data_IF_556210686357
#
_entry.id   IF_556210686357
#
_cell.length_a   1.000
_cell.length_b   1.000
_cell.length_c   1.000
_cell.angle_alpha   90.00
_cell.angle_beta   90.00
_cell.angle_gamma   90.00
#
_symmetry.space_group_name_H-M   'P 1'
#
loop_
_entity.id
_entity.type
_entity.pdbx_description
1 polymer ?
#
# COMPACT_ATOMS: atom_id res chain seq x y z
N UNK A 1 -10.41 -6.63 -4.92
CA UNK A 1 -8.94 -6.49 -5.52
C UNK A 1 -9.24 -4.69 -6.39
N UNK A 2 -8.08 -4.41 -7.45
CA UNK A 2 -8.32 -3.63 -8.15
C UNK A 2 -9.33 -3.94 -9.48
N UNK A 3 -9.63 -2.86 -9.59
CA UNK A 3 -10.56 -3.45 -10.53
C UNK A 3 -10.20 -3.55 -11.88
N UNK A 4 -8.96 -3.38 -12.07
CA UNK A 4 -8.24 -4.00 -13.76
C UNK A 4 -8.17 -5.08 -13.86
N UNK A 5 -8.48 -6.23 -12.95
CA UNK A 5 -8.50 -7.58 -12.53
C UNK A 5 -9.80 -7.99 -13.30
N UNK A 6 -10.65 -7.30 -13.10
CA UNK A 6 -12.07 -7.88 -13.05
C UNK A 6 -12.58 -7.63 -14.65
N UNK A 7 -11.96 -6.18 -15.21
CA UNK A 7 -11.93 -5.30 -15.88
C UNK A 7 -11.37 -6.53 -17.50
N UNK A 8 -9.96 -6.68 -17.27
CA UNK A 8 -9.44 -7.61 -18.23
C UNK A 8 -10.04 -9.19 -18.13
N UNK A 9 -10.59 -10.07 -17.12
CA UNK A 9 -11.04 -10.95 -17.14
C UNK A 9 -12.39 -10.83 -17.77
N UNK A 10 -13.45 -10.31 -17.48
CA UNK A 10 -14.94 -9.78 -18.04
C UNK A 10 -14.92 -9.00 -19.70
N UNK A 11 -13.89 -8.41 -19.83
CA UNK A 11 -13.69 -7.50 -20.97
C UNK A 11 -12.49 -7.68 -22.01
N UNK A 12 -11.62 -8.79 -21.56
CA UNK A 12 -10.24 -9.23 -22.81
C UNK A 12 -11.10 -10.18 -23.82
N UNK A 13 -10.45 -10.25 -24.71
CA UNK A 13 -10.40 -10.92 -26.10
C UNK A 13 -10.23 -12.24 -25.45
N UNK A 14 -10.71 -13.12 -26.00
CA UNK A 14 -10.48 -14.79 -26.24
C UNK A 14 -8.76 -14.73 -26.59
N UNK A 15 -8.82 -14.30 -27.22
CA UNK A 15 -6.74 -14.53 -27.63
C UNK A 15 -6.22 -13.91 -26.97
N UNK A 16 -6.40 -12.99 -26.55
CA UNK A 16 -5.79 -11.81 -25.29
C UNK A 16 -5.23 -13.16 -23.80
N UNK A 17 -6.46 -13.33 -23.55
CA UNK A 17 -6.84 -14.42 -21.93
C UNK A 17 -5.78 -15.47 -22.70
N UNK A 18 -5.97 -16.28 -23.64
CA UNK A 18 -5.19 -17.50 -24.43
C UNK A 18 -3.69 -16.83 -23.76
N UNK A 19 -3.68 -16.08 -24.43
CA UNK A 19 -1.90 -15.49 -24.28
C UNK A 19 -0.83 -16.12 -23.12
N UNK A 20 -2.20 -14.81 -22.28
CA UNK A 20 -2.03 -14.59 -20.98
C UNK A 20 -2.32 -15.83 -19.96
N UNK A 21 -2.37 -16.84 -20.56
CA UNK A 21 -3.06 -18.16 -19.42
C UNK A 21 -4.18 -17.60 -18.57
N UNK A 22 -5.24 -16.38 -18.92
CA UNK A 22 -6.10 -16.56 -17.97
C UNK A 22 -7.56 -17.17 -18.13
N UNK A 23 -8.40 -17.40 -17.50
CA UNK A 23 -9.95 -17.86 -17.35
C UNK A 23 -10.67 -17.19 -16.84
N UNK A 24 -11.81 -16.77 -17.58
CA UNK A 24 -12.87 -15.62 -17.22
C UNK A 24 -13.45 -15.47 -15.62
N UNK A 25 -13.74 -16.69 -14.81
CA UNK A 25 -14.50 -16.94 -13.86
C UNK A 25 -13.08 -16.20 -12.81
N UNK A 26 -13.30 -15.22 -11.90
CA UNK A 26 -12.68 -14.76 -11.24
C UNK A 26 -12.45 -15.43 -9.77
N UNK A 27 -13.39 -16.60 -9.48
CA UNK A 27 -13.56 -17.18 -8.44
C UNK A 27 -12.37 -18.38 -8.82
N UNK A 28 -11.97 -18.34 -10.05
CA UNK A 28 -10.31 -19.62 -9.90
C UNK A 28 -9.29 -18.71 -9.61
N UNK A 29 -9.00 -17.39 -9.28
CA UNK A 29 -7.77 -16.59 -8.35
C UNK A 29 -8.50 -16.54 -6.77
N UNK A 30 -7.28 -16.92 -6.42
CA UNK A 30 -7.22 -16.54 -4.87
C UNK A 30 -7.47 -15.22 -4.56
N UNK A 31 -6.02 -14.48 -5.10
CA UNK A 31 -6.70 -13.00 -5.14
C UNK A 31 -8.23 -12.23 -5.22
N UNK A 32 -8.66 -13.00 -5.84
CA UNK A 32 -10.44 -11.86 -6.62
C UNK A 32 -11.06 -12.98 -5.70
N UNK A 33 -11.24 -13.93 -5.25
CA UNK A 33 -12.04 -14.97 -4.42
C UNK A 33 -12.69 -14.37 -2.70
N UNK A 34 -11.07 -13.46 -2.29
CA UNK A 34 -11.23 -13.47 -0.54
C UNK A 34 -12.45 -12.63 -0.26
N UNK A 35 -12.50 -11.92 -1.41
CA UNK A 35 -13.82 -11.06 -1.33
C UNK A 35 -15.06 -11.75 -1.39
N UNK A 36 -16.43 -11.54 -0.62
CA UNK A 36 -17.63 -12.05 -0.90
C UNK A 36 -18.67 -12.22 -1.79
N UNK A 37 -17.82 -11.01 -3.30
CA UNK A 37 -18.69 -10.78 -4.42
C UNK A 37 -17.89 -10.26 -5.18
N UNK A 38 -17.70 -11.30 -6.54
CA UNK A 38 -16.93 -10.57 -7.62
C UNK A 38 -17.97 -9.86 -8.49
N UNK A 39 -19.26 -9.78 -8.20
CA UNK A 39 -19.92 -8.89 -9.58
C UNK A 39 -20.62 -7.81 -9.01
N UNK A 40 -20.42 -6.46 -8.55
CA UNK A 40 -21.40 -5.71 -8.25
C UNK A 40 -22.28 -5.19 -9.67
N UNK A 41 -23.74 -4.80 -9.17
CA UNK A 41 -24.95 -4.31 -9.90
C UNK A 41 -24.37 -3.30 -10.69
N UNK A 42 -23.92 -2.28 -9.89
CA UNK A 42 -23.82 -1.07 -10.06
C UNK A 42 -22.52 -0.84 -11.13
N UNK A 43 -21.82 -1.70 -11.94
CA UNK A 43 -20.47 -1.91 -12.22
C UNK A 43 -20.19 -2.26 -13.33
N UNK A 44 -19.75 -2.03 -14.64
CA UNK A 44 -19.81 -2.73 -16.20
C UNK A 44 -18.57 -3.11 -16.27
N UNK A 45 -17.83 -4.05 -15.63
CA UNK A 45 -16.23 -4.25 -16.32
C UNK A 45 -16.38 -4.69 -17.61
N UNK A 46 -17.14 -5.23 -17.99
CA UNK A 46 -16.95 -5.19 -19.55
C UNK A 46 -16.60 -3.80 -20.87
N UNK A 47 -17.59 -2.64 -19.97
CA UNK A 47 -17.70 -1.51 -20.45
C UNK A 47 -16.27 -0.97 -20.20
N UNK A 48 -16.07 -0.80 -18.89
CA UNK A 48 -14.62 -0.18 -18.12
C UNK A 48 -13.52 -0.29 -18.57
N UNK A 49 -13.61 -2.19 -19.08
CA UNK A 49 -12.53 -2.44 -20.29
C UNK A 49 -12.41 -1.66 -21.18
N UNK A 50 -13.02 -1.45 -22.18
CA UNK A 50 -13.36 -1.02 -22.89
C UNK A 50 -12.73 0.85 -23.01
N UNK A 51 -13.76 1.61 -21.77
CA UNK A 51 -12.47 2.40 -21.37
C UNK A 51 -11.45 2.62 -21.68
N UNK A 52 -10.71 1.98 -20.63
CA UNK A 52 -9.56 1.78 -20.33
C UNK A 52 -8.75 1.38 -21.50
N UNK A 53 -9.24 0.25 -22.38
CA UNK A 53 -8.35 -0.04 -23.68
C UNK A 53 -8.34 1.08 -24.47
N UNK A 54 -9.53 2.14 -24.54
CA UNK A 54 -9.44 3.13 -25.27
C UNK A 54 -8.24 4.18 -24.77
N UNK A 55 -8.57 4.45 -23.62
CA UNK A 55 -7.90 5.52 -22.92
C UNK A 55 -5.91 5.01 -23.21
N UNK A 56 -5.65 3.83 -23.14
CA UNK A 56 -4.51 3.41 -23.47
C UNK A 56 -3.79 3.77 -25.15
N UNK A 57 -4.98 3.67 -26.50
CA UNK A 57 -4.68 4.25 -27.15
C UNK A 57 -4.22 5.85 -27.79
N UNK A 58 -4.76 6.66 -26.41
CA UNK A 58 -4.79 8.22 -26.30
C UNK A 58 -3.75 8.66 -25.81
N UNK A 59 -2.94 7.52 -24.98
CA UNK A 59 -1.68 7.57 -23.95
C UNK A 59 -0.59 7.25 -24.82
N UNK A 60 1.21 7.62 -25.37
CA UNK A 60 1.96 7.04 -26.14
C UNK A 60 1.95 5.48 -25.41
N UNK A 61 1.05 4.50 -25.59
CA UNK A 61 1.41 3.44 -25.24
C UNK A 61 2.04 2.42 -26.51
N UNK A 62 2.97 1.87 -26.56
CA UNK A 62 2.91 0.55 -27.51
C UNK A 62 2.63 -0.33 -27.57
N UNK A 63 2.35 -1.46 -28.68
CA UNK A 63 1.71 -3.06 -28.33
C UNK A 63 2.56 -3.72 -27.33
N UNK A 64 3.95 -3.75 -27.74
CA UNK A 64 4.87 -4.36 -26.66
C UNK A 64 4.81 -3.60 -25.77
N UNK A 65 4.49 -2.44 -24.89
CA UNK A 65 4.46 -1.83 -23.36
C UNK A 65 2.95 -2.50 -23.07
N UNK A 66 1.88 -2.96 -23.97
CA UNK A 66 0.57 -3.34 -23.24
C UNK A 66 0.56 -4.75 -22.69
N UNK A 67 1.53 -5.72 -23.88
CA UNK A 67 1.88 -6.82 -23.84
C UNK A 67 3.00 -7.09 -22.20
N UNK A 68 3.58 -6.48 -22.31
CA UNK A 68 4.11 -6.66 -20.87
C UNK A 68 3.76 -5.87 -19.74
N UNK A 69 2.37 -4.76 -19.57
CA UNK A 69 2.41 -4.40 -18.88
C UNK A 69 0.55 -5.67 -18.37
N UNK A 70 -0.21 -6.38 -19.37
CA UNK A 70 -1.10 -7.11 -19.31
C UNK A 70 -0.46 -8.32 -18.88
N UNK A 71 0.95 -8.66 -19.39
CA UNK A 71 1.63 -10.07 -18.85
C UNK A 71 1.94 -9.80 -17.28
N UNK A 72 2.45 -8.55 -16.68
CA UNK A 72 2.28 -8.33 -15.65
C UNK A 72 0.98 -8.77 -14.40
N UNK A 73 0.20 -7.84 -14.95
CA UNK A 73 -1.16 -7.95 -14.28
C UNK A 73 -1.49 -9.71 -14.42
N UNK A 74 -1.64 -10.36 -15.42
CA UNK A 74 -1.77 -11.53 -15.64
C UNK A 74 -0.78 -12.77 -14.77
N UNK A 75 0.33 -12.35 -14.10
CA UNK A 75 1.01 -12.81 -13.41
C UNK A 75 1.01 -12.56 -11.74
N UNK A 76 0.34 -11.94 -11.53
CA UNK A 76 -0.02 -11.11 -10.11
C UNK A 76 -1.43 -12.34 -9.61
N UNK A 77 -1.97 -12.71 -11.16
CA UNK A 77 -3.14 -13.20 -10.69
C UNK A 77 -2.99 -14.81 -10.52
N UNK A 78 -1.97 -15.40 -11.56
CA UNK A 78 -1.50 -16.48 -11.55
C UNK A 78 -0.03 -16.81 -9.78
N UNK A 79 0.21 -15.57 -9.83
CA UNK A 79 1.30 -15.68 -8.54
C UNK A 79 0.27 -16.06 -7.28
N UNK A 80 -0.81 -15.44 -7.39
CA UNK A 80 -2.07 -15.86 -5.70
C UNK A 80 -2.37 -17.52 -6.03
N UNK A 81 -2.55 -18.07 -6.79
CA UNK A 81 -3.01 -19.33 -6.87
C UNK A 81 -1.50 -20.46 -6.66
N UNK A 82 -0.59 -19.92 -6.40
CA UNK A 82 0.43 -21.05 -6.13
C UNK A 82 0.17 -21.67 -4.81
N UNK A 83 -0.07 -22.56 -4.67
CA UNK A 83 -0.40 -23.68 -3.33
C UNK A 83 1.33 -24.10 -3.26
N UNK A 84 1.41 -24.39 -1.95
CA UNK A 84 2.71 -24.88 -0.93
C UNK A 84 1.99 -25.61 0.01
N UNK A 85 2.88 -26.88 -0.10
CA UNK A 85 2.72 -27.90 0.69
C UNK A 85 4.09 -27.88 1.82
N UNK A 86 3.86 -28.37 3.06
CA UNK A 86 5.38 -28.81 3.47
C UNK A 86 5.82 -30.38 3.52
N UNK A 87 7.13 -29.81 3.30
CA UNK A 87 7.63 -31.43 3.22
C UNK A 87 8.02 -32.40 4.65
N UNK A 88 8.37 -33.60 4.55
CA UNK A 88 9.00 -34.23 6.10
C UNK A 88 9.76 -33.55 6.83
N UNK A 89 10.33 -32.32 6.09
CA UNK A 89 11.55 -31.69 6.81
C UNK A 89 10.71 -30.56 7.48
N UNK A 90 10.19 -29.99 7.02
CA UNK A 90 9.35 -28.90 7.43
C UNK A 90 9.41 -27.65 6.49
N UNK A 91 9.76 -27.89 5.31
CA UNK A 91 10.33 -27.09 3.90
C UNK A 91 8.84 -26.77 3.16
N UNK A 92 8.89 -25.43 2.47
CA UNK A 92 7.85 -25.12 1.83
C UNK A 92 8.03 -25.87 0.21
N UNK A 93 7.58 -26.80 -0.25
CA UNK A 93 7.46 -27.37 -2.04
C UNK A 93 6.14 -26.71 -2.30
N UNK A 94 6.78 -26.84 -4.00
CA UNK A 94 5.52 -26.61 -4.55
C UNK A 94 4.95 -27.39 -5.62
N UNK A 95 3.46 -28.84 -5.05
CA UNK A 95 3.72 -29.91 -6.13
C UNK A 95 3.37 -29.45 -7.78
N UNK A 96 2.40 -28.58 -7.83
CA UNK A 96 2.04 -28.10 -8.55
C UNK A 96 2.42 -27.28 -9.39
N UNK A 97 3.81 -27.07 -10.88
CA UNK A 97 4.31 -25.75 -11.56
C UNK A 97 3.53 -25.59 -12.71
N UNK A 98 2.58 -25.81 -12.75
CA UNK A 98 1.68 -24.70 -13.76
C UNK A 98 1.59 -23.31 -13.51
N UNK A 99 1.21 -22.99 -12.70
CA UNK A 99 1.16 -21.45 -12.65
C UNK A 99 2.88 -20.96 -12.12
N UNK A 100 3.81 -21.58 -12.05
CA UNK A 100 5.23 -21.53 -12.13
C UNK A 100 5.70 -20.89 -13.76
N UNK A 101 5.08 -22.24 -14.43
CA UNK A 101 5.81 -21.77 -15.83
C UNK A 101 4.76 -20.64 -16.43
N UNK A 102 3.56 -20.50 -16.64
CA UNK A 102 2.80 -19.36 -16.55
C UNK A 102 3.70 -18.06 -16.15
N UNK A 103 3.87 -17.88 -14.85
CA UNK A 103 4.92 -16.92 -14.56
C UNK A 103 5.73 -16.41 -15.02
N UNK A 104 6.29 -17.32 -15.18
CA UNK A 104 8.02 -17.69 -16.47
C UNK A 104 8.24 -16.88 -17.33
N UNK A 105 6.91 -17.62 -18.31
CA UNK A 105 6.74 -17.05 -19.62
C UNK A 105 6.38 -15.72 -19.69
N UNK A 106 5.46 -15.04 -18.93
CA UNK A 106 4.98 -13.86 -19.03
C UNK A 106 6.38 -12.73 -18.29
N UNK A 107 6.63 -13.29 -17.38
CA UNK A 107 7.24 -12.54 -16.49
C UNK A 107 9.00 -12.18 -17.33
N UNK A 108 9.38 -13.54 -18.20
CA UNK A 108 10.19 -13.66 -18.96
C UNK A 108 11.84 -14.29 -17.85
N UNK A 109 11.34 -14.92 -16.69
CA UNK A 109 12.16 -15.65 -16.03
C UNK A 109 12.43 -16.69 -16.32
N UNK A 110 13.08 -17.84 -15.52
CA UNK A 110 13.63 -18.89 -15.30
C UNK A 110 12.68 -19.80 -14.32
N UNK A 111 12.04 -21.13 -15.20
CA UNK A 111 11.04 -21.44 -14.14
C UNK A 111 12.02 -21.96 -12.92
N UNK A 112 12.83 -22.65 -12.80
CA UNK A 112 13.61 -23.46 -12.25
C UNK A 112 13.26 -21.99 -10.63
N UNK A 113 14.33 -21.46 -11.26
CA UNK A 113 15.15 -20.25 -10.56
C UNK A 113 14.00 -19.47 -9.74
N UNK A 114 12.85 -19.29 -10.29
CA UNK A 114 11.58 -18.59 -10.15
C UNK A 114 11.41 -19.46 -8.66
N UNK A 115 10.89 -20.79 -9.06
CA UNK A 115 10.23 -21.99 -7.97
C UNK A 115 10.97 -22.19 -6.90
N UNK A 116 12.80 -22.09 -6.81
CA UNK A 116 13.62 -21.91 -5.73
C UNK A 116 13.56 -20.94 -5.08
N UNK A 117 13.46 -19.67 -5.83
CA UNK A 117 13.02 -18.29 -4.82
C UNK A 117 11.87 -17.78 -4.29
N UNK A 118 11.05 -18.79 -3.95
CA UNK A 118 9.59 -18.72 -3.78
C UNK A 118 9.71 -19.84 -2.67
N UNK A 119 10.72 -20.71 -2.52
CA UNK A 119 10.91 -21.95 -1.51
C UNK A 119 12.39 -21.37 -0.84
N UNK A 120 13.11 -20.99 -1.31
CA UNK A 120 14.39 -21.18 -0.28
C UNK A 120 14.61 -19.31 -0.36
N UNK A 121 15.00 -19.07 0.74
CA UNK A 121 16.07 -17.63 1.01
C UNK A 121 17.29 -18.03 1.01
N UNK A 122 18.05 -16.97 -0.26
CA UNK A 122 19.56 -16.48 -0.36
C UNK A 122 20.01 -15.49 1.26
N UNK A 123 20.74 -16.06 1.91
CA UNK A 123 21.13 -15.36 2.94
C UNK A 123 22.90 -14.98 2.73
N UNK A 124 23.15 -13.64 2.85
CA UNK A 124 24.35 -13.28 2.56
C UNK A 124 25.23 -13.48 4.13
N UNK A 125 25.96 -13.85 4.31
CA UNK A 125 27.45 -14.12 5.58
C UNK A 125 28.55 -13.44 4.80
N UNK A 126 28.93 -12.70 5.57
CA UNK A 126 30.26 -11.91 5.01
C UNK A 126 31.39 -12.32 4.35
N UNK A 127 31.44 -13.99 4.47
CA UNK A 127 32.14 -14.55 3.50
C UNK A 127 32.05 -15.40 2.65
N UNK A 128 30.16 -15.86 2.78
CA UNK A 128 29.40 -17.27 1.98
C UNK A 128 28.02 -16.63 1.80
N UNK A 129 27.77 -17.13 0.75
CA UNK A 129 26.04 -17.26 0.41
C UNK A 129 25.72 -17.99 0.43
N UNK A 130 24.52 -18.63 1.80
CA UNK A 130 23.91 -19.68 1.98
C UNK A 130 22.29 -20.05 1.70
N UNK A 131 22.01 -20.79 0.78
CA UNK A 131 20.42 -20.84 0.44
C UNK A 131 20.08 -21.61 1.62
N UNK A 132 18.87 -21.01 2.52
CA UNK A 132 18.21 -22.20 3.07
C UNK A 132 16.94 -21.66 2.83
N UNK A 133 16.14 -23.21 2.99
CA UNK A 133 14.58 -23.23 2.66
C UNK A 133 13.88 -22.37 3.71
N UNK A 134 12.52 -22.01 2.92
CA UNK A 134 11.78 -21.57 3.94
C UNK A 134 10.94 -22.11 4.41
N UNK A 135 9.94 -21.95 5.32
CA UNK A 135 8.98 -22.59 5.87
C UNK A 135 7.86 -22.36 5.45
N UNK A 136 6.24 -23.16 5.07
CA UNK A 136 4.97 -22.89 4.33
C UNK A 136 4.47 -21.40 4.77
N UNK A 137 5.36 -21.04 5.88
CA UNK A 137 4.16 -19.24 6.41
C UNK A 137 5.03 -18.58 5.45
N UNK A 138 6.66 -18.74 5.16
CA UNK A 138 7.55 -17.63 4.83
C UNK A 138 7.26 -17.68 3.34
N UNK A 139 6.81 -18.52 2.36
CA UNK A 139 6.83 -19.14 0.83
C UNK A 139 5.53 -18.29 0.75
N UNK A 140 4.17 -18.87 1.59
CA UNK A 140 3.65 -18.02 1.65
C UNK A 140 3.31 -15.89 1.30
N UNK A 141 4.06 -15.48 2.59
CA UNK A 141 4.79 -14.40 2.21
C UNK A 141 5.46 -14.05 1.32
N UNK A 142 6.79 -14.74 0.80
CA UNK A 142 7.38 -14.38 -0.36
C UNK A 142 6.54 -14.48 -1.77
N UNK A 143 5.70 -15.16 -1.78
CA UNK A 143 4.66 -14.98 -3.13
C UNK A 143 3.91 -13.96 -3.06
N UNK A 144 3.42 -13.29 -1.88
CA UNK A 144 2.56 -12.47 -1.67
C UNK A 144 2.98 -10.79 -1.14
N UNK A 145 4.53 -10.85 -0.26
CA UNK A 145 5.49 -10.01 -1.43
C UNK A 145 5.80 -9.87 -2.75
N UNK A 146 6.02 -10.47 -3.41
CA UNK A 146 6.27 -10.58 -4.95
C UNK A 146 5.38 -9.95 -5.99
N UNK A 147 4.15 -10.69 -5.35
CA UNK A 147 2.91 -9.82 -6.07
C UNK A 147 2.86 -8.29 -5.61
N UNK A 148 2.71 -8.26 -4.50
CA UNK A 148 2.19 -6.90 -4.04
C UNK A 148 3.85 -5.97 -4.68
N UNK A 149 4.94 -6.27 -5.00
CA UNK A 149 6.03 -5.51 -5.03
C UNK A 149 6.12 -5.32 -6.56
N UNK A 150 5.46 -6.65 -7.86
CA UNK A 150 5.34 -6.29 -9.16
C UNK A 150 4.57 -5.63 -9.22
N UNK A 151 3.29 -5.31 -8.84
CA UNK A 151 1.94 -4.36 -8.71
C UNK A 151 2.33 -2.95 -8.84
N UNK A 152 3.08 -3.16 -7.63
CA UNK A 152 3.27 -1.69 -7.24
C UNK A 152 4.16 -1.07 -7.52
N UNK A 153 5.41 -1.47 -8.14
CA UNK A 153 6.25 -1.08 -8.97
C UNK A 153 5.96 -0.84 -10.37
N UNK A 154 4.91 -1.39 -10.78
CA UNK A 154 4.25 -1.31 -12.12
C UNK A 154 3.83 -0.37 -12.31
N UNK A 155 2.27 -0.38 -11.33
CA UNK A 155 1.92 1.40 -11.25
C UNK A 155 2.32 2.41 -11.17
N UNK A 156 3.92 2.23 -10.77
CA UNK A 156 4.53 3.71 -10.22
C UNK A 156 5.38 3.66 -11.42
N UNK A 157 5.40 2.78 -12.29
CA UNK A 157 6.21 2.94 -13.69
C UNK A 157 4.94 3.53 -14.82
N UNK A 158 3.94 3.32 -14.46
CA UNK A 158 2.67 3.42 -15.34
C UNK A 158 2.54 5.35 -15.10
N UNK A 159 2.58 5.93 -13.67
CA UNK A 159 2.35 6.90 -13.45
C UNK A 159 3.44 7.85 -14.19
N UNK A 160 4.87 7.48 -14.24
CA UNK A 160 6.10 8.10 -14.75
C UNK A 160 5.50 8.02 -15.99
N UNK A 161 5.35 6.95 -17.29
CA UNK A 161 5.25 6.21 -18.06
C UNK A 161 3.80 8.05 -18.67
N UNK A 162 3.03 8.08 -17.97
CA UNK A 162 1.84 8.63 -18.18
C UNK A 162 2.70 10.46 -18.46
N UNK A 163 3.29 10.73 -16.97
CA UNK A 163 3.81 12.12 -17.09
C UNK A 163 5.07 12.54 -17.98
N UNK A 164 5.35 10.84 -18.90
CA UNK A 164 6.17 11.35 -19.69
C UNK A 164 6.04 12.01 -21.44
N UNK A 165 5.01 11.52 -21.28
CA UNK A 165 3.65 11.37 -22.73
C UNK A 165 3.10 13.31 -22.25
N UNK A 166 3.04 13.69 -21.08
CA UNK A 166 2.36 15.17 -20.72
C UNK A 166 3.29 15.93 -20.66
N UNK A 167 4.78 15.78 -20.53
CA UNK A 167 5.73 16.32 -20.14
C UNK A 167 5.60 17.37 -20.86
N UNK A 168 6.10 18.60 -20.38
CA UNK A 168 6.24 20.08 -21.18
C UNK A 168 7.06 20.04 -21.53
N UNK A 169 7.06 20.43 -23.01
CA UNK A 169 8.60 20.59 -23.67
C UNK A 169 9.19 22.45 -23.67
N UNK A 170 8.77 23.12 -23.08
CA UNK A 170 8.92 24.18 -23.00
C UNK A 170 9.77 24.40 -21.49
N UNK A 171 10.87 24.88 -21.73
CA UNK A 171 12.08 25.55 -20.09
C UNK A 171 11.51 26.26 -19.73
N UNK A 172 10.27 27.43 -20.10
CA UNK A 172 10.49 28.68 -19.28
C UNK A 172 9.94 28.30 -17.99
N UNK A 173 10.06 29.29 -17.20
CA UNK A 173 9.26 29.87 -15.76
C UNK A 173 7.90 29.33 -16.18
N UNK A 174 7.18 28.41 -15.39
CA UNK A 174 5.67 28.21 -15.26
C UNK A 174 5.18 28.38 -13.85
N UNK A 175 3.85 28.82 -13.84
CA UNK A 175 3.18 28.64 -12.33
C UNK A 175 2.36 27.66 -12.98
N UNK A 176 2.16 26.99 -11.91
CA UNK A 176 1.18 25.99 -11.64
C UNK A 176 0.14 25.48 -10.55
N UNK A 177 -1.17 25.33 -11.20
CA UNK A 177 -2.42 24.42 -10.53
C UNK A 177 -2.73 23.26 -10.23
N UNK A 178 -1.76 22.77 -8.93
CA UNK A 178 -1.98 21.84 -8.82
C UNK A 178 -3.76 21.16 -8.10
N UNK A 179 -3.84 19.54 -8.38
CA UNK A 179 -5.29 19.10 -7.85
C UNK A 179 -4.84 18.06 -6.80
N UNK A 180 -5.02 17.93 -5.58
CA UNK A 180 -4.53 16.93 -4.52
C UNK A 180 -6.08 16.44 -4.66
N UNK A 181 -6.10 14.90 -4.89
CA UNK A 181 -7.05 14.18 -4.43
C UNK A 181 -6.51 13.41 -3.69
N UNK A 182 -7.36 12.97 -2.40
CA UNK A 182 -7.21 12.38 -1.75
C UNK A 182 -8.47 11.60 -0.60
N UNK A 183 -7.64 10.18 -0.44
CA UNK A 183 -8.57 9.16 0.13
C UNK A 183 -9.35 10.63 1.60
N UNK A 184 -10.65 10.17 1.69
CA UNK A 184 -10.97 10.71 3.37
C UNK A 184 -10.70 9.85 4.40
N UNK A 185 -11.47 10.32 5.87
CA UNK A 185 -10.77 9.69 7.02
C UNK A 185 -12.03 7.96 6.77
N UNK A 186 -11.12 7.28 6.99
CA UNK A 186 -11.85 5.76 7.35
C UNK A 186 -12.13 5.50 8.90
N UNK A 187 -13.21 4.43 8.46
CA UNK A 187 -14.19 4.10 10.06
C UNK A 187 -14.68 2.76 9.37
N UNK A 188 -14.34 1.62 10.20
CA UNK A 188 -14.80 0.41 9.36
C UNK A 188 -14.72 -0.24 10.68
N UNK A 189 -15.89 -1.60 10.87
CA UNK A 189 -15.89 -2.53 11.88
C UNK A 189 -14.46 -3.16 12.68
N UNK A 190 -13.75 -3.11 11.48
CA UNK A 190 -12.24 -3.91 12.11
C UNK A 190 -11.46 -2.67 10.42
N UNK A 191 -10.30 -2.16 11.13
CA UNK A 191 -9.60 -1.29 10.96
C UNK A 191 -7.95 -1.58 10.97
N UNK A 192 -7.49 -1.65 9.96
CA UNK A 192 -6.33 -2.40 9.58
C UNK A 192 -5.01 -1.53 9.86
N UNK A 193 -3.97 -1.85 9.15
CA UNK A 193 -2.70 -0.99 8.93
C UNK A 193 -2.59 -0.31 8.10
N UNK A 194 -3.70 -0.34 6.83
CA UNK A 194 -4.11 0.36 5.93
C UNK A 194 -4.76 1.81 6.44
N UNK A 195 -5.97 1.62 7.45
CA UNK A 195 -6.79 2.39 7.76
C UNK A 195 -6.18 3.62 8.36
N UNK A 196 -5.00 2.88 9.56
CA UNK A 196 -4.12 4.09 10.38
C UNK A 196 -3.05 4.51 9.10
N UNK A 197 -2.98 3.96 8.28
CA UNK A 197 -1.68 5.05 7.38
C UNK A 197 -2.79 6.14 6.48
N UNK A 198 -3.87 5.19 6.32
CA UNK A 198 -5.16 6.69 5.79
C UNK A 198 -5.44 7.60 6.82
N UNK A 199 -5.93 7.53 7.99
CA UNK A 199 -6.15 8.38 9.30
C UNK A 199 -5.20 8.81 9.44
N UNK A 200 -4.02 8.59 10.02
CA UNK A 200 -2.27 9.55 9.83
C UNK A 200 -2.58 10.54 8.99
N UNK A 201 -2.71 10.38 7.21
CA UNK A 201 -2.56 11.30 6.13
C UNK A 201 -3.47 12.37 6.31
N UNK A 202 -4.68 11.75 6.70
CA UNK A 202 -5.60 12.73 7.11
C UNK A 202 -5.46 13.55 8.34
N UNK A 203 -5.05 13.34 9.73
CA UNK A 203 -4.71 13.70 10.61
C UNK A 203 -3.72 14.79 10.12
N UNK A 204 -2.59 14.64 9.64
CA UNK A 204 -1.48 15.66 8.69
C UNK A 204 -2.20 16.78 8.06
N UNK A 205 -3.19 16.22 7.02
CA UNK A 205 -3.40 17.22 6.21
C UNK A 205 -4.64 18.22 7.09
N UNK A 206 -5.25 17.69 8.41
CA UNK A 206 -6.46 18.53 9.04
C UNK A 206 -5.49 19.34 9.61
N UNK A 207 -4.24 18.94 10.23
CA UNK A 207 -3.26 20.30 10.94
C UNK A 207 -2.60 21.00 9.56
N UNK A 208 -2.74 21.05 8.71
CA UNK A 208 -2.13 21.73 7.92
C UNK A 208 -2.92 22.62 7.47
N UNK A 209 -4.61 22.53 7.45
CA UNK A 209 -5.45 23.41 7.06
C UNK A 209 -5.37 23.99 8.34
N UNK A 210 -6.02 23.56 9.38
CA UNK A 210 -5.86 24.25 10.81
C UNK A 210 -4.95 25.52 10.84
N UNK A 211 -3.54 25.17 10.54
CA UNK A 211 -2.99 26.31 10.71
C UNK A 211 -2.73 26.90 9.97
N UNK A 212 -2.91 26.37 8.78
CA UNK A 212 -2.89 28.04 7.50
C UNK A 212 -4.16 28.64 7.54
N UNK A 213 -5.46 28.23 8.05
CA UNK A 213 -6.53 28.54 7.68
C UNK A 213 -6.57 29.78 9.28
N UNK A 214 -6.21 29.54 10.43
CA UNK A 214 -6.02 30.49 11.34
C UNK A 214 -4.45 31.46 11.32
N UNK A 215 -3.41 31.37 10.93
CA UNK A 215 -2.17 32.02 10.22
C UNK A 215 -3.12 33.37 9.33
N UNK A 216 -3.94 32.72 8.34
CA UNK A 216 -4.64 33.61 7.10
C UNK A 216 -5.73 34.53 8.09
N UNK A 217 -6.31 34.26 8.88
CA UNK A 217 -7.14 34.63 9.73
C UNK A 217 -6.62 35.98 10.51
N UNK A 218 -5.41 35.30 11.49
CA UNK A 218 -4.88 36.43 12.24
C UNK A 218 -3.94 37.36 11.69
N UNK A 219 -3.63 37.13 9.89
CA UNK A 219 -3.20 38.59 9.00
C UNK A 219 -4.01 39.38 8.89
N UNK A 220 -5.17 38.75 8.38
CA UNK A 220 -6.40 39.44 7.97
C UNK A 220 -6.60 40.54 9.52
N UNK A 221 -6.93 40.59 10.03
CA UNK A 221 -7.00 40.99 11.46
C UNK A 221 -6.22 41.94 11.76
N UNK A 222 -5.31 41.29 11.72
CA UNK A 222 -4.07 42.36 11.98
C UNK A 222 -3.94 43.46 10.76
N UNK A 223 -4.40 43.11 9.44
CA UNK A 223 -4.01 43.82 8.83
C UNK A 223 -5.30 45.26 8.71
N UNK A 224 -6.28 45.03 8.90
CA UNK A 224 -7.55 45.83 8.82
C UNK A 224 -7.79 46.65 10.47
N UNK A 225 -6.59 46.04 11.15
CA UNK A 225 -6.26 46.59 12.44
C UNK A 225 -7.81 46.44 13.60
N UNK A 226 -7.91 45.20 13.40
CA UNK A 226 -9.25 44.17 14.46
C UNK A 226 -8.36 43.52 15.64
N UNK A 227 -8.58 43.72 16.51
CA UNK A 227 -8.15 42.84 17.82
C UNK A 227 -8.55 41.34 17.61
N UNK A 228 -7.91 40.95 17.58
CA UNK A 228 -7.77 39.34 18.15
C UNK A 228 -8.11 38.63 19.06
N UNK A 229 -9.27 38.51 19.17
CA UNK A 229 -9.74 37.10 20.15
C UNK A 229 -9.32 35.92 19.94
N UNK A 230 -8.77 34.94 20.82
CA UNK A 230 -8.15 34.10 20.72
C UNK A 230 -9.54 32.76 20.54
N UNK A 231 -9.68 31.94 19.62
CA UNK A 231 -10.37 31.31 19.10
C UNK A 231 -9.83 29.72 20.03
N UNK A 232 -10.45 29.46 20.90
CA UNK A 232 -10.54 27.39 21.06
C UNK A 232 -10.55 27.05 20.09
N UNK A 233 -9.40 26.20 19.79
CA UNK A 233 -9.82 25.15 18.72
C UNK A 233 -8.60 23.96 19.35
N UNK A 234 -9.26 22.47 18.46
CA UNK A 234 -8.85 21.41 19.04
C UNK A 234 -7.04 21.24 17.93
N UNK A 235 -6.07 21.69 19.56
CA UNK A 235 -4.88 21.44 18.17
C UNK A 235 -4.58 19.49 17.73
N UNK A 236 -4.74 19.09 16.60
CA UNK A 236 -4.58 17.68 16.31
C UNK A 236 -2.78 17.52 16.02
N UNK A 237 -1.84 18.28 16.02
CA UNK A 237 -0.76 18.02 16.40
C UNK A 237 -0.01 16.90 16.88
N UNK A 238 -0.58 17.22 18.49
CA UNK A 238 -0.76 16.04 19.70
C UNK A 238 -0.34 14.39 19.18
N UNK A 239 -1.58 14.39 18.62
CA UNK A 239 -1.65 13.06 17.51
C UNK A 239 -1.02 12.85 16.26
N UNK A 240 -0.34 13.58 15.79
CA UNK A 240 0.35 13.57 14.64
C UNK A 240 1.30 13.40 15.35
N UNK A 241 2.44 13.93 16.68
CA UNK A 241 3.63 13.39 16.97
C UNK A 241 3.83 11.98 17.35
N UNK A 242 2.17 11.70 18.17
CA UNK A 242 1.85 10.20 18.79
C UNK A 242 2.32 9.70 17.56
N UNK A 243 2.02 9.62 17.00
CA UNK A 243 2.47 8.52 15.07
C UNK A 243 3.55 8.41 14.87
N UNK A 244 3.96 10.02 14.84
CA UNK A 244 5.40 10.08 13.79
C UNK A 244 6.68 10.40 14.88
N UNK A 245 6.72 10.66 15.86
CA UNK A 245 7.43 11.17 16.77
C UNK A 245 8.93 10.25 16.54
N UNK A 246 10.11 10.86 16.47
CA UNK A 246 10.95 9.97 15.94
C UNK A 246 11.56 9.62 17.40
N UNK A 247 12.04 7.98 17.29
CA UNK A 247 11.93 7.38 18.79
C UNK A 247 11.08 6.90 19.75
N UNK A 248 9.84 7.39 19.48
CA UNK A 248 8.64 7.49 20.15
C UNK A 248 7.46 7.28 19.60
N UNK A 249 7.28 7.72 18.51
CA UNK A 249 6.27 7.69 17.73
C UNK A 249 5.85 5.92 17.48
N UNK A 250 4.40 5.86 16.83
CA UNK A 250 3.72 4.66 16.86
C UNK A 250 4.60 3.68 15.53
N UNK A 251 5.00 4.47 14.80
CA UNK A 251 5.44 4.18 13.72
C UNK A 251 7.08 4.05 14.14
N UNK A 252 7.94 4.11 14.43
CA UNK A 252 9.01 4.22 14.84
C UNK A 252 9.36 2.98 16.08
N UNK A 253 8.21 2.47 17.12
CA UNK A 253 7.76 1.44 17.45
C UNK A 253 7.59 0.45 16.72
N UNK A 254 6.86 0.10 15.73
CA UNK A 254 6.73 -0.64 15.05
C UNK A 254 7.93 -1.03 13.79
N UNK A 255 8.80 -0.21 13.73
CA UNK A 255 9.91 -0.40 12.69
C UNK A 255 10.94 -1.16 13.81
N UNK A 256 11.07 -0.95 15.20
CA UNK A 256 11.74 -1.32 15.98
C UNK A 256 11.64 -2.89 16.31
N UNK A 257 10.22 -3.37 16.13
CA UNK A 257 9.73 -4.39 16.52
C UNK A 257 10.19 -5.38 15.13
N UNK A 258 9.98 -4.61 14.21
CA UNK A 258 10.12 -5.10 12.82
C UNK A 258 11.84 -5.81 12.57
N UNK A 259 12.74 -5.49 13.27
CA UNK A 259 14.03 -5.08 13.26
C UNK A 259 14.64 -6.02 14.61
N UNK A 260 13.78 -5.98 15.45
CA UNK A 260 14.01 -7.03 16.66
C UNK A 260 14.93 -8.34 16.65
N UNK A 261 16.17 -8.59 17.15
CA UNK A 261 16.25 -10.20 17.25
C UNK A 261 15.61 -11.04 18.23
N UNK A 262 14.84 -11.87 17.24
CA UNK A 262 14.02 -12.91 18.28
C UNK A 262 12.53 -12.96 17.49
N UNK A 263 11.01 -14.19 17.89
CA UNK A 263 10.55 -14.15 17.27
C UNK A 263 9.29 -12.31 17.98
N UNK A 264 9.26 -12.02 16.55
CA UNK A 264 8.58 -10.54 16.97
C UNK A 264 6.77 -10.85 15.94
N UNK A 265 6.22 -10.58 17.76
CA UNK A 265 4.74 -10.62 16.78
C UNK A 265 3.87 -9.77 17.16
N UNK A 266 2.93 -9.29 16.89
CA UNK A 266 1.84 -8.24 16.59
C UNK A 266 1.11 -8.46 18.23
N UNK A 267 1.15 -9.07 18.85
CA UNK A 267 1.40 -9.05 20.26
C UNK A 267 2.59 -8.18 20.62
N UNK A 268 3.68 -8.83 20.97
CA UNK A 268 4.43 -7.68 21.01
C UNK A 268 4.86 -6.50 20.73
N UNK A 269 4.49 -6.09 19.45
CA UNK A 269 3.96 -4.94 19.42
C UNK A 269 3.56 -3.98 20.09
N UNK A 270 2.05 -4.59 20.42
CA UNK A 270 1.12 -4.44 21.63
C UNK A 270 1.58 -4.02 22.83
N UNK A 271 2.56 -4.64 23.13
CA UNK A 271 2.47 -4.35 24.69
C UNK A 271 3.65 -3.13 24.62
N UNK A 272 4.58 -3.38 24.10
CA UNK A 272 5.68 -1.86 23.26
C UNK A 272 5.20 -1.04 23.40
N UNK A 273 3.61 -0.59 22.57
CA UNK A 273 3.14 0.40 22.64
C UNK A 273 2.56 0.96 24.10
N UNK A 274 1.53 -0.03 25.07
CA UNK A 274 1.56 0.25 25.88
C UNK A 274 2.67 1.04 27.06
N UNK A 275 3.84 -0.18 26.95
CA UNK A 275 4.96 0.29 27.76
C UNK A 275 5.16 1.82 26.88
N UNK A 276 5.63 2.32 26.17
CA UNK A 276 5.79 3.36 25.43
C UNK A 276 5.10 4.61 25.12
N UNK A 277 3.90 4.30 25.26
CA UNK A 277 2.59 5.35 24.70
C UNK A 277 1.81 5.32 25.70
N UNK A 278 1.70 4.30 26.47
CA UNK A 278 0.48 3.90 27.23
C UNK A 278 -0.36 4.94 28.00
N UNK A 279 0.56 5.99 28.61
CA UNK A 279 -0.10 7.33 28.90
C UNK A 279 -0.55 8.55 28.53
N UNK A 280 -0.34 8.66 27.19
CA UNK A 280 -0.63 9.68 26.62
C UNK A 280 -2.93 9.17 26.52
N UNK A 281 -2.58 10.83 26.21
CA UNK A 281 -4.12 11.14 26.45
C UNK A 281 -4.94 10.47 25.30
N UNK A 282 -4.28 10.56 24.12
CA UNK A 282 -5.10 10.12 22.89
C UNK A 282 -4.74 8.69 22.37
N UNK A 283 -4.16 8.11 23.16
CA UNK A 283 -3.74 6.15 23.25
C UNK A 283 -4.47 5.73 23.97
N UNK A 284 -5.01 4.45 23.61
CA UNK A 284 -5.75 3.46 24.84
C UNK A 284 -5.78 2.39 24.28
N UNK A 285 -5.82 1.06 25.08
CA UNK A 285 -5.87 -0.16 24.87
C UNK A 285 -6.34 -0.51 26.17
N UNK A 286 -6.64 -2.50 25.73
CA UNK A 286 -7.49 -2.89 26.75
C UNK A 286 -7.08 -2.48 27.97
N UNK A 287 -5.87 -3.42 28.56
CA UNK A 287 -5.01 -3.02 29.46
C UNK A 287 -5.21 -1.74 30.71
N UNK A 288 -4.91 -0.90 29.14
CA UNK A 288 -4.98 0.80 29.90
C UNK A 288 -6.31 1.29 30.52
N UNK A 289 -7.57 0.34 29.57
CA UNK A 289 -8.99 1.27 29.96
C UNK A 289 -9.75 0.52 31.33
N UNK A 290 -10.22 1.62 31.59
CA UNK A 290 -11.52 1.62 32.55
C UNK A 290 -12.24 0.00 32.30
N UNK A 291 -12.96 0.08 33.33
CA UNK A 291 -14.28 -0.98 33.47
C UNK A 291 -14.91 -1.54 32.05
N UNK A 292 -15.11 0.03 31.61
CA UNK A 292 -16.27 0.30 30.68
C UNK A 292 -15.82 0.20 29.32
N UNK A 293 -14.29 0.51 29.35
CA UNK A 293 -13.67 0.56 28.13
C UNK A 293 -12.93 -1.25 27.38
N UNK A 294 -12.77 -1.87 28.30
CA UNK A 294 -12.49 -3.21 28.51
C UNK A 294 -13.12 -4.19 27.66
N UNK A 295 -14.83 -3.90 27.77
CA UNK A 295 -15.39 -4.37 26.88
C UNK A 295 -15.88 -4.28 25.11
N UNK A 296 -14.88 -3.03 25.45
CA UNK A 296 -15.09 -2.48 23.61
C UNK A 296 -13.51 -2.50 23.05
N UNK A 297 -12.80 -2.82 23.54
CA UNK A 297 -11.56 -3.19 22.93
C UNK A 297 -11.24 -4.54 22.89
N UNK A 298 -10.70 -4.83 21.85
CA UNK A 298 -10.12 -6.15 21.97
C UNK A 298 -8.90 -6.94 22.51
N UNK A 299 -8.36 -7.74 22.20
CA UNK A 299 -7.05 -8.03 23.09
C UNK A 299 -6.14 -7.76 22.25
N UNK A 300 -5.80 -7.88 21.06
CA UNK A 300 -4.93 -7.22 19.57
C UNK A 300 -5.00 -6.01 19.48
N UNK A 301 -5.91 -5.17 20.36
CA UNK A 301 -6.80 -3.68 19.34
C UNK A 301 -5.96 -2.47 20.27
N UNK A 302 -5.85 -1.68 19.81
CA UNK A 302 -5.29 -0.66 20.38
C UNK A 302 -6.75 0.65 19.22
N UNK A 303 -6.31 1.90 20.78
CA UNK A 303 -7.77 2.80 20.53
C UNK A 303 -7.14 4.23 20.14
N UNK A 304 -6.95 5.20 18.91
CA UNK A 304 -6.64 6.61 18.85
C UNK A 304 -7.81 7.22 19.02
N UNK A 305 -7.57 8.37 19.29
CA UNK A 305 -8.62 9.27 19.54
C UNK A 305 -8.37 10.45 18.13
N UNK A 306 -8.83 10.54 17.13
CA UNK A 306 -8.26 11.23 16.45
C UNK A 306 -9.40 12.60 16.26
N UNK A 307 -8.93 13.31 15.39
CA UNK A 307 -9.92 14.93 15.53
C UNK A 307 -11.14 14.27 14.90
N UNK A 308 -11.32 13.23 13.86
CA UNK A 308 -12.78 13.01 13.65
C UNK A 308 -13.34 12.11 14.35
N UNK A 309 -12.86 11.43 15.45
CA UNK A 309 -13.61 10.47 16.37
C UNK A 309 -12.55 9.56 17.04
N UNK A 310 -13.01 8.61 18.23
CA UNK A 310 -12.43 7.38 17.99
C UNK A 310 -12.11 6.31 17.03
N UNK A 311 -11.05 5.67 16.85
CA UNK A 311 -10.53 4.51 15.66
C UNK A 311 -10.17 3.43 16.52
N UNK A 312 -10.70 2.00 16.41
CA UNK A 312 -9.84 0.75 16.77
C UNK A 312 -9.64 0.06 15.81
N UNK A 313 -7.99 0.02 16.21
CA UNK A 313 -7.15 -0.53 15.53
C UNK A 313 -6.86 -2.40 15.94
N UNK A 314 -6.95 -3.21 14.71
CA UNK A 314 -6.32 -4.49 14.70
C UNK A 314 -5.12 -4.64 14.50
N UNK A 315 -4.04 -5.10 15.86
CA UNK A 315 -2.61 -5.29 15.01
C UNK A 315 -2.63 -6.51 14.89
N UNK A 316 -3.24 -7.47 14.14
CA UNK A 316 -3.09 -8.28 13.57
C UNK A 316 -2.79 -7.88 12.20
N UNK A 317 -1.23 -8.41 11.61
CA UNK A 317 -0.95 -8.29 10.47
C UNK A 317 0.50 -6.61 10.47
N UNK A 318 0.10 -5.98 11.54
CA UNK A 318 0.41 -4.96 11.18
C UNK A 318 2.09 -5.05 11.22
N UNK A 319 2.94 -6.31 11.89
CA UNK A 319 4.28 -6.74 11.52
C UNK A 319 4.75 -6.66 10.22
N UNK A 320 3.76 -7.49 9.49
CA UNK A 320 3.73 -8.39 7.83
C UNK A 320 3.82 -7.66 7.03
N UNK A 321 2.91 -6.38 7.10
CA UNK A 321 2.18 -5.97 6.18
C UNK A 321 3.56 -4.07 6.71
N UNK A 322 3.97 -4.03 7.56
CA UNK A 322 5.11 -2.59 8.00
C UNK A 322 6.47 -2.92 7.14
N UNK A 323 6.85 -4.30 7.26
CA UNK A 323 8.36 -4.78 6.74
C UNK A 323 8.29 -5.01 4.88
N UNK A 324 6.69 -5.57 4.63
CA UNK A 324 6.77 -5.56 3.17
C UNK A 324 8.20 -6.06 1.99
N UNK A 325 9.06 -7.07 2.63
CA UNK A 325 10.41 -7.30 2.75
C UNK A 325 10.02 -8.68 1.44
N UNK A 326 10.83 -7.78 0.16
CA UNK A 326 10.74 -8.41 -0.80
C UNK A 326 12.34 -8.76 -1.11
N UNK A 327 13.00 -10.32 -0.40
CA UNK A 327 13.86 -11.19 -0.34
C UNK A 327 14.40 -10.90 -1.42
N UNK A 328 16.14 -11.18 -1.18
CA UNK A 328 16.67 -10.64 -2.03
C UNK A 328 17.15 -11.61 -3.60
N UNK A 329 16.68 -12.91 -3.24
CA UNK A 329 16.80 -13.85 -4.01
C UNK A 329 15.20 -13.63 -5.47
N UNK A 330 14.26 -13.47 -4.75
CA UNK A 330 13.50 -12.89 -5.83
C UNK A 330 13.84 -11.57 -6.38
N UNK A 331 14.13 -10.42 -5.44
CA UNK A 331 14.75 -9.38 -6.33
C UNK A 331 15.76 -9.81 -7.69
N UNK A 332 16.80 -10.89 -7.54
CA UNK A 332 17.68 -11.31 -8.14
C UNK A 332 16.96 -11.88 -9.36
N UNK A 333 15.75 -12.79 -9.49
CA UNK A 333 15.12 -13.14 -10.43
C UNK A 333 14.48 -12.35 -11.29
N UNK A 334 13.43 -10.74 -10.39
CA UNK A 334 12.73 -9.96 -10.88
C UNK A 334 14.05 -8.77 -11.93
N UNK A 335 14.89 -9.01 -11.21
CA UNK A 335 16.26 -7.96 -12.11
C UNK A 335 16.19 -8.89 -13.34
N UNK A 336 16.64 -10.04 -13.36
CA UNK A 336 17.22 -11.02 -14.80
C UNK A 336 15.56 -11.22 -15.50
N UNK A 337 14.81 -10.53 -14.85
CA UNK A 337 13.95 -10.89 -15.87
C UNK A 337 13.66 -9.91 -17.45
N UNK A 338 13.01 -11.01 -18.11
CA UNK A 338 13.08 -10.41 -19.82
C UNK A 338 12.14 -9.38 -20.21
N UNK A 339 11.07 -9.27 -19.44
CA UNK A 339 9.96 -8.10 -19.19
C UNK A 339 10.37 -6.67 -19.50
N UNK A 340 10.44 -5.97 -19.92
CA UNK A 340 10.93 -4.47 -20.14
C UNK A 340 10.52 -3.91 -19.30
N UNK A 341 8.94 -3.38 -18.63
CA UNK A 341 8.74 -2.92 -17.33
C UNK A 341 8.85 -3.30 -16.57
N UNK A 342 9.55 -4.18 -16.01
CA UNK A 342 10.18 -5.24 -14.71
C UNK A 342 11.40 -4.31 -14.80
N UNK A 343 12.29 -4.87 -15.93
CA UNK A 343 13.92 -4.61 -16.06
C UNK A 343 13.90 -3.06 -15.50
N UNK A 344 12.75 -1.90 -15.98
CA UNK A 344 13.04 -0.92 -15.16
C UNK A 344 12.47 -0.08 -13.89
N UNK A 345 11.65 -1.19 -13.86
CA UNK A 345 11.42 -1.35 -12.78
C UNK A 345 12.52 -1.97 -11.43
N UNK A 346 13.04 -2.71 -11.43
CA UNK A 346 14.20 -3.40 -10.38
C UNK A 346 15.34 -3.83 -11.15
N UNK A 347 15.89 -2.36 -10.94
CA UNK A 347 17.33 -2.05 -11.03
C UNK A 347 18.37 -3.17 -10.30
N UNK A 348 19.86 -3.55 -11.41
CA UNK A 348 20.87 -4.45 -10.34
C UNK A 348 21.28 -3.61 -9.42
N UNK A 349 21.44 -2.48 -9.38
CA UNK A 349 22.00 -1.30 -8.66
C UNK A 349 21.33 -1.91 -7.36
N UNK A 350 19.85 -1.75 -6.97
CA UNK A 350 19.14 -1.90 -6.03
C UNK A 350 19.87 -3.39 -5.88
N UNK A 351 20.64 -4.61 -6.09
CA UNK A 351 20.94 -5.55 -5.01
C UNK A 351 22.74 -5.21 -4.76
N UNK A 352 23.06 -3.87 -5.47
CA UNK A 352 24.15 -4.05 -4.56
C UNK A 352 24.01 -2.88 -3.11
N UNK A 353 22.85 -2.43 -2.87
CA UNK A 353 22.64 -1.96 -2.09
C UNK A 353 22.64 -2.79 -0.97
N UNK A 354 23.71 -2.97 0.12
CA UNK A 354 23.30 -3.68 1.28
C UNK A 354 22.44 -3.14 2.46
N UNK A 355 21.94 -1.92 2.46
CA UNK A 355 21.61 -1.51 3.02
C UNK A 355 19.89 -2.09 3.15
N UNK A 356 19.32 -2.64 4.84
CA UNK A 356 17.99 -2.72 4.62
C UNK A 356 16.51 -1.59 4.15
N UNK A 357 15.65 -2.00 3.13
CA UNK A 357 15.30 -0.71 3.03
C UNK A 357 14.10 -0.19 4.01
N UNK A 358 13.74 0.99 4.16
CA UNK A 358 13.00 1.43 5.17
C UNK A 358 11.40 0.65 4.98
N UNK A 359 10.84 0.52 6.36
CA UNK A 359 9.37 0.08 6.37
C UNK A 359 8.56 0.72 5.37
N UNK A 360 7.24 0.14 4.79
CA UNK A 360 6.30 0.83 4.69
C UNK A 360 5.75 2.10 5.44
N UNK A 361 5.37 1.58 6.79
CA UNK A 361 5.20 2.85 7.59
C UNK A 361 6.15 4.42 7.73
N UNK A 362 7.74 3.89 7.67
CA UNK A 362 8.27 4.81 7.15
C UNK A 362 8.39 5.69 5.82
N UNK A 363 8.38 4.94 5.00
CA UNK A 363 8.35 5.20 3.19
C UNK A 363 7.17 6.13 3.84
N UNK A 364 5.95 5.78 3.86
CA UNK A 364 4.54 6.31 3.97
C UNK A 364 4.73 7.97 4.61
N UNK A 365 5.61 7.82 5.96
CA UNK A 365 5.51 8.86 6.78
C UNK A 365 6.64 10.16 5.91
N UNK A 366 8.01 9.34 5.27
CA UNK A 366 8.62 10.18 4.38
C UNK A 366 7.82 11.16 3.33
N UNK A 367 7.06 9.96 2.29
CA UNK A 367 6.33 10.62 1.38
C UNK A 367 5.29 11.54 1.54
N UNK A 368 4.35 11.23 2.97
CA UNK A 368 3.81 12.84 3.42
C UNK A 368 4.15 13.55 3.78
N UNK A 369 5.44 13.46 4.43
CA UNK A 369 6.40 14.78 4.53
C UNK A 369 6.82 15.68 3.55
N UNK A 370 7.10 15.11 2.00
CA UNK A 370 7.41 15.35 0.91
C UNK A 370 6.35 15.91 0.38
N UNK A 371 5.09 15.83 1.15
CA UNK A 371 3.94 16.51 0.48
C UNK A 371 3.19 17.41 0.80
N UNK A 372 3.47 17.30 2.18
CA UNK A 372 3.36 18.42 3.11
C UNK A 372 3.90 19.80 2.21
N UNK A 373 5.53 19.56 2.24
CA UNK A 373 6.35 20.78 1.74
C UNK A 373 6.16 21.33 0.27
N UNK A 374 5.34 20.07 -0.63
CA UNK A 374 5.03 20.81 -1.62
C UNK A 374 3.66 21.48 -1.27
N UNK A 375 2.91 21.42 -0.88
CA UNK A 375 1.57 22.26 -0.36
C UNK A 375 1.76 23.48 0.56
N UNK A 376 2.84 23.25 1.07
CA UNK A 376 3.37 24.25 1.93
C UNK A 376 3.96 25.65 1.07
N UNK A 377 4.40 25.56 -0.21
CA UNK A 377 5.15 25.96 -1.01
C UNK A 377 4.26 26.94 -1.93
N UNK A 378 2.79 26.44 -1.98
CA UNK A 378 1.81 27.67 -2.74
C UNK A 378 0.46 27.43 -1.89
N UNK A 379 -0.58 28.34 -2.54
CA UNK A 379 -1.54 29.02 -2.14
C UNK A 379 -2.86 27.89 -2.28
N UNK A 380 -3.02 27.23 -1.15
CA UNK A 380 -4.40 26.32 -1.03
C UNK A 380 -5.87 26.98 -1.70
N UNK A 381 -6.41 26.04 -1.97
CA UNK A 381 -7.76 26.35 -2.01
C UNK A 381 -8.12 25.04 -1.84
N UNK A 382 -9.45 24.55 -0.74
CA UNK A 382 -9.86 23.42 -0.32
C UNK A 382 -11.65 23.07 -0.45
N UNK A 383 -12.11 22.29 -1.01
CA UNK A 383 -13.30 21.60 -1.47
C UNK A 383 -13.48 20.27 -0.49
N UNK A 384 -14.35 20.53 0.10
CA UNK A 384 -14.76 19.20 1.47
C UNK A 384 -16.17 18.85 0.41
N UNK A 385 -15.90 17.31 -0.19
CA UNK A 385 -17.29 16.51 -0.62
C UNK A 385 -18.07 15.48 0.60
N UNK A 386 -19.62 15.90 0.36
CA UNK A 386 -20.07 15.36 1.53
C UNK A 386 -20.88 14.38 0.47
N UNK A 387 -20.53 12.95 0.84
CA UNK A 387 -21.59 11.99 0.62
C UNK A 387 -23.32 12.08 1.51
N UNK A 388 -23.91 12.31 0.47
CA UNK A 388 -25.49 12.80 1.76
C UNK A 388 -26.19 11.43 1.61
N UNK A 389 -25.97 10.26 0.92
CA UNK A 389 -26.03 8.60 1.89
C UNK A 389 -25.21 7.61 1.38
N UNK A 390 -25.47 6.53 1.46
CA UNK A 390 -24.81 5.38 1.08
C UNK A 390 -25.31 4.69 -0.09
N UNK A 391 -26.74 5.03 -0.26
CA UNK A 391 -27.51 4.66 -1.59
C UNK A 391 -27.11 4.77 -2.69
N UNK A 392 -26.31 6.03 -3.01
CA UNK A 392 -25.93 7.29 -4.36
C UNK A 392 -27.30 7.37 -4.48
N UNK A 393 -28.20 7.31 -3.95
CA UNK A 393 -29.56 7.94 -4.36
C UNK A 393 -29.63 9.10 -4.39
N UNK A 394 -30.12 9.65 -5.29
CA UNK A 394 -30.67 11.30 -5.29
C UNK A 394 -31.88 11.22 -4.44
N UNK A 395 -31.76 12.66 -3.88
CA UNK A 395 -33.14 12.61 -2.09
C UNK A 395 -34.24 12.64 -3.00
N UNK A 396 -35.15 11.61 -3.01
CA UNK A 396 -36.68 11.75 -3.46
C UNK A 396 -36.84 13.12 -3.08
N UNK A 397 -37.68 14.35 -4.02
CA UNK A 397 -38.11 15.78 -3.88
C UNK A 397 -39.39 15.09 -3.94
#
# INVERSE_FOLDING_TARGET
NFHIFYQLLEGGKEELLAYLGLERDPRLYKYLSQGHCAKESSINDKNDWKTVSSAFSVIDFTEDDLENLFGIIASVLHLGNICFEENHQGSATIPDTHEIKWIAKLLGVHPSILLEALTHRKIEAKTEEVICPLTLELSVYARDAMAKAVYGRTFTWLVNKINSSLVNKDFTKKTVIGLLDIYGFEVFDKNGFEQFCINYCNEKLQQLLIERTLKAEQAEYEMEGIEWEPIQYFNNKIICDLVEERHKGIISILDEECIRPGPATDLSFLEKLEEKVGKHAHFQTRKLAGPKGRKRIGWMEFRLFHYAGEVTYCTKGFLEKNNDLLYRHLKEVLCRSKNRILKECFLVAELENRRRPPTVGTQFKNSLSSLLEILISKEPSYIRCIKPNERKEPSES
#
